data_IF_367722075456
#
_entry.id   IF_367722075456
#
_cell.length_a   1.000
_cell.length_b   1.000
_cell.length_c   1.000
_cell.angle_alpha   90.00
_cell.angle_beta   90.00
_cell.angle_gamma   90.00
#
_symmetry.space_group_name_H-M   'P 1'
#
loop_
_entity.id
_entity.type
_entity.pdbx_description
1 polymer ?
#
# COMPACT_ATOMS: atom_id res chain seq x y z
N UNK A 1 -9.84 18.33 -32.04
CA UNK A 1 -10.57 17.53 -31.21
C UNK A 1 -9.57 16.23 -30.89
N UNK A 2 -9.06 16.20 -29.44
CA UNK A 2 -8.07 14.78 -29.07
C UNK A 2 -9.27 14.27 -28.40
N UNK A 3 -10.04 13.27 -28.74
CA UNK A 3 -10.65 12.82 -27.47
C UNK A 3 -9.45 11.56 -26.28
N UNK A 4 -9.42 12.55 -25.65
CA UNK A 4 -8.65 11.79 -24.28
C UNK A 4 -9.24 10.94 -23.77
N UNK A 5 -8.74 9.75 -23.98
CA UNK A 5 -9.10 8.50 -23.34
C UNK A 5 -9.12 8.68 -21.66
N UNK A 6 -10.32 8.98 -21.26
CA UNK A 6 -10.87 8.75 -19.60
C UNK A 6 -10.48 7.70 -19.24
N UNK A 7 -9.01 7.21 -18.80
CA UNK A 7 -8.98 6.52 -17.74
C UNK A 7 -9.85 6.52 -16.57
N UNK A 8 -10.57 5.34 -16.46
CA UNK A 8 -11.28 5.28 -15.48
C UNK A 8 -10.87 5.13 -13.63
N UNK A 9 -10.15 6.09 -13.19
CA UNK A 9 -9.48 6.27 -11.95
C UNK A 9 -10.43 5.51 -10.53
N UNK A 10 -9.97 4.00 -10.90
CA UNK A 10 -10.33 3.02 -9.61
C UNK A 10 -9.43 3.11 -8.91
N UNK A 11 -9.84 2.39 -7.96
CA UNK A 11 -8.81 2.21 -6.32
C UNK A 11 -7.55 1.90 -6.53
N UNK A 12 -6.70 2.48 -5.60
CA UNK A 12 -5.54 1.42 -5.92
C UNK A 12 -5.28 0.78 -4.74
N UNK A 13 -4.75 -0.81 -4.78
CA UNK A 13 -4.16 -1.46 -3.91
C UNK A 13 -2.25 -1.59 -4.00
N UNK A 14 -2.53 -1.84 -2.85
CA UNK A 14 -0.53 -1.65 -2.05
C UNK A 14 -0.68 -2.88 -1.37
N UNK A 15 0.70 -3.52 -2.09
CA UNK A 15 0.52 -4.62 -1.05
C UNK A 15 2.10 -5.06 -0.57
N UNK A 16 2.52 -5.23 0.56
CA UNK A 16 3.48 -5.65 1.68
C UNK A 16 3.24 -6.94 2.39
N UNK A 17 4.22 -7.91 2.11
CA UNK A 17 4.85 -8.80 3.26
C UNK A 17 5.56 -8.81 4.23
N UNK A 18 6.20 -7.65 3.99
CA UNK A 18 7.57 -7.13 5.10
C UNK A 18 7.87 -6.28 5.62
N UNK A 19 8.09 -5.54 6.80
CA UNK A 19 7.84 -4.08 7.18
C UNK A 19 8.78 -3.34 6.59
N UNK A 20 9.79 -3.80 5.75
CA UNK A 20 10.52 -3.18 4.58
C UNK A 20 9.42 -2.43 3.84
N UNK A 21 8.72 -3.37 3.19
CA UNK A 21 7.85 -2.68 2.04
C UNK A 21 6.45 -1.75 2.28
N UNK A 22 6.08 -2.06 3.76
CA UNK A 22 5.18 -1.15 4.66
C UNK A 22 6.01 0.22 4.36
N UNK A 23 7.77 0.29 5.24
CA UNK A 23 8.18 1.77 5.04
C UNK A 23 8.06 2.51 3.62
N UNK A 24 8.29 1.78 2.58
CA UNK A 24 8.75 2.11 1.02
C UNK A 24 7.48 2.83 0.76
N UNK A 25 6.09 1.78 0.90
CA UNK A 25 5.01 1.91 0.44
C UNK A 25 4.67 3.46 1.07
N UNK A 26 4.92 3.71 2.34
CA UNK A 26 4.07 3.93 2.96
C UNK A 26 4.56 6.38 2.75
N UNK A 27 5.37 6.66 2.16
CA UNK A 27 5.73 7.91 1.56
C UNK A 27 4.83 7.95 -0.14
N UNK A 28 5.04 6.69 -0.86
CA UNK A 28 4.07 6.82 -1.91
C UNK A 28 2.46 6.99 -2.05
N UNK A 29 1.80 6.31 -1.03
CA UNK A 29 0.79 6.97 -0.23
C UNK A 29 0.62 7.76 -0.33
N UNK A 30 1.58 8.54 1.07
CA UNK A 30 1.36 10.12 1.55
C UNK A 30 0.98 10.92 -0.11
N UNK A 31 2.03 10.63 -0.84
CA UNK A 31 1.89 11.46 -1.80
C UNK A 31 1.04 11.41 -3.18
N UNK A 32 0.55 10.05 -2.84
CA UNK A 32 -0.60 9.67 -3.76
C UNK A 32 -1.89 10.39 -3.25
N UNK A 33 -1.89 10.34 -1.72
CA UNK A 33 -3.24 11.01 -0.71
C UNK A 33 -3.40 12.61 -1.19
N UNK A 34 -1.56 13.93 -1.03
CA UNK A 34 -1.62 14.82 -1.71
C UNK A 34 -2.24 14.99 -2.82
N UNK A 35 -1.62 14.61 -3.73
CA UNK A 35 -2.16 14.54 -5.59
C UNK A 35 -4.01 14.04 -5.73
N UNK A 36 -4.20 13.24 -4.88
CA UNK A 36 -5.59 12.33 -5.10
C UNK A 36 -6.45 12.54 -3.97
N UNK A 37 -6.98 13.45 -2.88
CA UNK A 37 -7.51 13.03 -1.83
C UNK A 37 -8.73 12.30 -1.81
N UNK A 38 -9.89 12.58 -2.92
CA UNK A 38 -10.99 11.48 -3.56
C UNK A 38 -10.28 9.57 -3.75
N UNK A 39 -9.19 9.46 -3.88
CA UNK A 39 -9.00 8.32 -4.33
C UNK A 39 -8.90 7.16 -3.56
N UNK A 40 -9.73 6.12 -3.22
CA UNK A 40 -9.63 5.48 -2.40
C UNK A 40 -8.06 3.86 -2.61
N UNK A 41 -7.40 4.22 -1.25
CA UNK A 41 -6.37 3.77 -1.14
C UNK A 41 -6.59 2.05 -0.12
N UNK A 42 -6.56 0.94 -0.94
CA UNK A 42 -6.30 -0.19 0.21
C UNK A 42 -4.89 -0.43 0.26
N UNK A 43 -5.11 -1.17 1.67
CA UNK A 43 -3.05 -1.77 1.53
C UNK A 43 -3.42 -3.09 2.48
N UNK A 44 -2.74 -4.63 1.63
CA UNK A 44 -1.92 -5.56 2.52
C UNK A 44 -1.04 -5.24 2.68
N UNK A 45 -0.75 -4.55 4.24
CA UNK A 45 0.88 -4.11 4.21
C UNK A 45 0.81 -3.79 5.95
N UNK A 46 1.03 -3.16 6.87
CA UNK A 46 1.43 -2.95 8.22
C UNK A 46 1.11 -1.11 8.35
N UNK A 47 1.68 -0.72 9.49
CA UNK A 47 1.23 0.26 10.23
C UNK A 47 1.41 1.60 9.74
N UNK A 48 3.24 1.33 8.83
CA UNK A 48 3.29 2.76 8.06
C UNK A 48 2.57 2.86 6.69
N UNK A 49 1.80 2.00 6.15
CA UNK A 49 0.89 2.55 5.24
C UNK A 49 -0.82 2.57 5.63
N UNK A 50 -1.12 2.15 6.91
CA UNK A 50 -1.94 2.89 8.21
C UNK A 50 -2.21 4.34 8.06
N UNK A 51 -0.92 4.68 8.83
CA UNK A 51 -0.37 5.91 9.12
C UNK A 51 -0.17 6.95 8.00
N UNK A 52 0.26 6.17 6.53
CA UNK A 52 0.25 7.11 5.44
C UNK A 52 -1.45 7.04 4.96
N UNK A 53 -2.25 6.91 5.06
CA UNK A 53 -3.91 7.15 5.29
C UNK A 53 -4.59 5.90 4.22
N UNK A 54 -3.78 4.80 4.03
CA UNK A 54 -4.62 3.79 2.71
C UNK A 54 -5.69 3.10 3.90
N UNK A 55 -6.46 2.56 3.47
CA UNK A 55 -7.51 1.41 4.64
C UNK A 55 -6.72 -0.03 4.55
N UNK A 56 -6.64 -0.44 5.43
CA UNK A 56 -5.73 -1.58 5.45
C UNK A 56 -7.15 -2.35 5.83
N UNK A 57 -7.17 -3.41 4.41
CA UNK A 57 -7.83 -4.91 4.33
C UNK A 57 -6.94 -5.77 5.20
N UNK A 58 -6.08 -5.93 5.33
CA UNK A 58 -5.62 -7.22 6.70
C UNK A 58 -3.46 -6.68 6.81
N UNK A 59 -3.49 -7.23 8.11
CA UNK A 59 -2.37 -6.50 8.38
C UNK A 59 -1.22 -7.89 7.61
N UNK A 60 -0.43 -7.93 6.96
CA UNK A 60 1.11 -9.09 6.40
C UNK A 60 1.92 -8.79 6.71
N UNK A 61 2.98 -7.55 7.41
CA UNK A 61 4.08 -7.56 8.05
C UNK A 61 4.03 -8.13 9.41
N UNK A 62 3.19 -8.41 10.26
CA UNK A 62 3.09 -8.85 11.16
C UNK A 62 3.87 -10.26 11.71
N UNK A 63 3.76 -11.23 10.64
CA UNK A 63 4.01 -12.04 10.26
C UNK A 63 5.26 -12.58 9.65
N UNK A 64 6.39 -11.36 9.08
CA UNK A 64 6.96 -11.67 7.80
C UNK A 64 7.95 -11.98 8.35
N UNK A 65 8.88 -13.39 8.60
CA UNK A 65 9.70 -13.60 9.44
C UNK A 65 10.95 -13.49 8.42
N UNK A 66 11.97 -13.04 9.00
CA UNK A 66 13.17 -12.64 9.02
C UNK A 66 14.38 -13.12 9.39
N UNK A 67 15.11 -14.17 8.30
CA UNK A 67 16.71 -14.91 8.91
C UNK A 67 15.93 -16.31 8.88
N UNK A 68 16.23 -16.73 10.09
CA UNK A 68 15.94 -18.49 10.38
C UNK A 68 14.83 -18.53 10.74
N UNK A 69 13.63 -17.23 10.76
CA UNK A 69 12.58 -17.93 11.15
C UNK A 69 11.51 -17.89 9.92
N UNK A 70 12.72 -17.51 8.20
CA UNK A 70 11.85 -18.02 7.72
C UNK A 70 11.96 -19.61 6.86
N UNK A 71 12.80 -20.43 7.71
CA UNK A 71 13.03 -21.71 7.48
C UNK A 71 12.07 -22.49 8.19
N UNK A 72 11.75 -21.86 9.04
CA UNK A 72 10.61 -22.96 10.02
C UNK A 72 8.88 -23.14 9.53
N UNK A 73 8.42 -23.47 8.51
CA UNK A 73 7.26 -24.34 8.02
C UNK A 73 7.66 -25.69 8.02
#
# INVERSE_FOLDING_TARGET
MTSGVQHARGPILFTAFEPSGDAHAAPVIQSLRERWPDRTIYAFGGPHMRDAGAEMLRETTSSAAMGLGALGK
#
